data_IF_497720536651
#
_entry.id   IF_497720536651
#
_cell.length_a   1.000
_cell.length_b   1.000
_cell.length_c   1.000
_cell.angle_alpha   90.00
_cell.angle_beta   90.00
_cell.angle_gamma   90.00
#
_symmetry.space_group_name_H-M   'P 1'
#
loop_
_entity.id
_entity.type
_entity.pdbx_description
1 polymer ?
#
# COMPACT_ATOMS: atom_id res chain seq x y z
N UNK A 1 4.84 -6.94 2.63
CA UNK A 1 3.38 -6.32 2.12
C UNK A 1 3.32 -5.59 3.44
N UNK A 2 4.21 -4.16 3.33
CA UNK A 2 3.90 -3.49 4.79
C UNK A 2 3.39 -1.96 4.06
N UNK A 3 2.95 -1.96 2.86
CA UNK A 3 1.65 -0.88 2.12
C UNK A 3 0.18 -1.75 1.92
N UNK A 4 0.06 -2.59 1.55
CA UNK A 4 -0.83 -3.23 0.95
C UNK A 4 -1.93 -3.17 2.76
N UNK A 5 -3.43 -3.14 1.96
CA UNK A 5 -4.59 -3.24 2.95
C UNK A 5 -5.06 -4.79 2.85
N UNK A 6 -5.34 -5.53 3.70
CA UNK A 6 -6.05 -6.62 4.09
C UNK A 6 -7.18 -6.49 3.63
N UNK A 7 -7.70 -7.44 2.07
CA UNK A 7 -8.95 -7.21 1.30
C UNK A 7 -9.64 -7.71 2.42
N UNK A 8 -9.99 -8.99 3.01
CA UNK A 8 -10.73 -9.55 3.46
C UNK A 8 -11.64 -9.40 4.49
N UNK A 9 -10.41 -8.56 5.42
CA UNK A 9 -10.82 -7.08 6.94
C UNK A 9 -11.71 -6.47 6.33
N UNK A 10 -11.26 -5.62 5.52
CA UNK A 10 -11.66 -4.44 4.58
C UNK A 10 -13.12 -4.53 4.42
N UNK A 11 -13.35 -5.88 4.01
CA UNK A 11 -14.69 -6.23 3.01
C UNK A 11 -15.75 -6.87 3.87
N UNK A 12 -15.16 -7.09 4.88
CA UNK A 12 -15.90 -7.84 6.38
C UNK A 12 -16.36 -6.24 6.92
N UNK A 13 -15.88 -5.43 7.09
CA UNK A 13 -15.96 -4.70 8.20
C UNK A 13 -16.83 -3.67 7.22
N UNK A 14 -16.81 -3.33 5.49
CA UNK A 14 -17.92 -2.94 4.80
C UNK A 14 -19.22 -3.69 4.99
N UNK A 15 -18.99 -4.94 4.47
CA UNK A 15 -20.64 -5.63 4.72
C UNK A 15 -21.25 -5.37 6.17
N UNK A 16 -20.64 -5.19 7.16
CA UNK A 16 -21.33 -4.80 8.50
C UNK A 16 -21.28 -3.70 8.26
N UNK A 17 -21.30 -2.65 7.88
CA UNK A 17 -21.50 -1.07 7.77
C UNK A 17 -22.73 -0.85 7.03
N UNK A 18 -22.83 -1.75 5.73
CA UNK A 18 -23.79 -1.55 5.37
C UNK A 18 -24.92 -2.03 5.57
N UNK A 19 -24.80 -3.37 6.81
CA UNK A 19 -25.91 -4.11 7.48
C UNK A 19 -26.20 -3.24 8.17
N UNK A 20 -25.50 -2.74 8.69
CA UNK A 20 -26.40 -1.42 10.43
C UNK A 20 -26.94 -0.29 9.63
N UNK A 21 -26.68 -0.01 8.52
CA UNK A 21 -27.36 1.24 7.87
C UNK A 21 -26.14 2.92 8.79
N UNK A 22 -24.99 2.64 7.82
CA UNK A 22 -24.38 3.85 8.27
C UNK A 22 -25.47 5.12 8.10
N UNK A 23 -24.65 6.07 9.23
CA UNK A 23 -24.97 7.28 9.27
C UNK A 23 -24.53 8.08 7.93
N UNK A 24 -25.15 8.69 6.97
CA UNK A 24 -24.57 9.41 6.38
C UNK A 24 -23.69 10.22 6.62
N UNK A 25 -21.77 10.23 7.28
CA UNK A 25 -21.26 11.31 6.90
C UNK A 25 -20.64 11.75 6.04
N UNK A 26 -21.13 13.59 5.97
CA UNK A 26 -20.49 14.00 4.51
C UNK A 26 -19.37 13.85 4.73
N UNK A 27 -18.87 13.50 3.26
CA UNK A 27 -17.76 13.57 2.78
C UNK A 27 -17.70 13.85 1.45
N UNK A 28 -16.72 14.43 0.96
CA UNK A 28 -16.27 15.42 -0.16
C UNK A 28 -16.71 14.76 -1.12
N UNK A 29 -17.77 14.74 -2.26
CA UNK A 29 -18.10 14.53 -3.05
C UNK A 29 -16.72 14.14 -4.53
N UNK A 30 -15.80 14.65 -3.83
CA UNK A 30 -14.26 14.62 -4.79
C UNK A 30 -13.44 13.44 -4.44
N UNK A 31 -13.83 13.25 -3.12
CA UNK A 31 -13.11 12.27 -2.59
C UNK A 31 -13.39 10.80 -2.92
N UNK A 32 -12.06 10.59 -3.90
CA UNK A 32 -11.97 8.75 -4.04
C UNK A 32 -11.30 8.10 -3.20
N UNK A 33 -11.71 6.68 -3.15
CA UNK A 33 -10.95 5.76 -2.09
C UNK A 33 -9.42 5.53 -2.74
N UNK A 34 -8.68 6.11 -1.90
CA UNK A 34 -7.57 5.56 -1.57
C UNK A 34 -6.82 4.97 -0.35
N UNK A 35 -5.37 4.07 -0.56
CA UNK A 35 -5.11 3.25 0.70
C UNK A 35 -4.50 4.75 1.93
N UNK A 36 -4.77 4.27 2.78
CA UNK A 36 -4.01 5.22 3.96
C UNK A 36 -3.28 4.57 4.74
N UNK A 37 -1.88 4.79 4.62
CA UNK A 37 -0.94 4.36 5.25
C UNK A 37 -0.95 3.81 6.78
N UNK A 38 -0.11 2.65 6.90
CA UNK A 38 -0.40 2.72 8.82
C UNK A 38 0.79 3.20 9.09
N UNK A 39 0.57 4.65 9.86
CA UNK A 39 1.70 5.17 10.74
C UNK A 39 2.89 4.06 11.16
N UNK A 40 2.43 3.29 12.00
CA UNK A 40 3.46 1.83 12.01
C UNK A 40 4.12 1.00 11.00
N UNK A 41 3.51 0.95 10.10
CA UNK A 41 4.18 0.43 8.99
C UNK A 41 3.76 -1.37 9.23
N UNK A 42 3.03 -1.69 9.54
CA UNK A 42 2.64 -2.99 9.97
C UNK A 42 2.12 -3.79 9.01
N UNK A 43 2.77 -5.14 8.93
CA UNK A 43 2.45 -5.66 7.54
C UNK A 43 0.76 -6.07 7.18
N UNK A 44 0.35 -5.53 5.85
CA UNK A 44 -1.27 -5.52 5.86
C UNK A 44 -1.94 -4.41 6.37
N UNK A 45 -1.19 -3.17 7.15
CA UNK A 45 -1.67 -3.01 7.96
C UNK A 45 -2.37 -1.44 7.56
N UNK A 46 -2.11 -1.21 6.71
CA UNK A 46 -2.84 0.19 5.37
C UNK A 46 -4.22 -0.15 5.57
N UNK A 47 -4.88 0.72 5.44
CA UNK A 47 -6.49 1.31 5.79
C UNK A 47 -7.03 1.78 4.61
N UNK A 48 -8.59 1.32 4.64
CA UNK A 48 -9.20 2.78 3.66
C UNK A 48 -10.17 3.30 4.26
N UNK A 49 -10.80 4.33 4.06
CA UNK A 49 -11.65 5.13 4.52
C UNK A 49 -13.00 4.59 4.01
N UNK A 50 -13.69 4.07 5.36
CA UNK A 50 -15.13 3.15 5.02
C UNK A 50 -16.61 4.31 4.72
N UNK A 51 -15.87 5.57 5.38
CA UNK A 51 -17.10 6.73 4.63
C UNK A 51 -17.43 6.81 3.49
N UNK A 52 -15.90 6.89 2.35
CA UNK A 52 -15.73 6.97 1.64
C UNK A 52 -16.16 5.78 0.64
N UNK A 53 -15.65 4.60 1.17
CA UNK A 53 -16.30 3.48 0.36
C UNK A 53 -17.17 3.24 0.75
N UNK A 54 -18.46 3.57 1.87
CA UNK A 54 -19.77 3.44 1.71
C UNK A 54 -20.59 4.40 1.04
N UNK A 55 -19.97 6.16 0.78
CA UNK A 55 -21.14 6.51 -0.46
C UNK A 55 -20.55 6.65 -1.33
N UNK A 56 -19.39 5.50 -1.97
CA UNK A 56 -19.27 5.35 -3.23
C UNK A 56 -19.45 4.47 -3.32
N UNK A 57 -19.76 3.20 -3.28
CA UNK A 57 -20.54 1.89 -3.42
C UNK A 57 -21.60 2.02 -2.59
N UNK A 58 -22.64 1.90 -3.20
CA UNK A 58 -23.94 1.75 -2.76
C UNK A 58 -24.72 0.91 -3.29
N UNK A 59 -25.40 0.04 -2.47
CA UNK A 59 -26.52 -1.18 -3.43
C UNK A 59 -27.47 -0.45 -4.03
N UNK A 60 -27.95 -1.07 -5.03
CA UNK A 60 -29.30 -1.38 -5.62
C UNK A 60 -30.37 -1.42 -5.04
N UNK A 61 -30.19 -2.35 -3.96
CA UNK A 61 -31.47 -2.91 -2.76
C UNK A 61 -30.96 -3.21 -1.25
N UNK A 62 -31.37 -3.47 -0.36
CA UNK A 62 -31.07 -3.89 1.02
C UNK A 62 -30.94 -5.69 0.79
N UNK A 63 -31.33 -6.32 -0.05
CA UNK A 63 -31.51 -7.64 -0.21
C UNK A 63 -30.02 -8.08 -0.40
N UNK A 64 -30.04 -9.35 0.34
CA UNK A 64 -28.52 -9.68 0.59
C UNK A 64 -27.93 -10.42 -0.60
N UNK A 65 -28.12 -10.33 -2.05
CA UNK A 65 -27.44 -10.39 -3.42
C UNK A 65 -26.99 -9.15 -3.84
N UNK A 66 -27.50 -8.09 -3.63
CA UNK A 66 -27.00 -6.57 -3.48
C UNK A 66 -26.34 -5.88 -2.80
N UNK A 67 -26.13 -6.48 -1.95
CA UNK A 67 -25.35 -6.61 -0.68
C UNK A 67 -23.51 -7.44 -0.67
N UNK A 68 -24.06 -8.20 -1.63
CA UNK A 68 -22.75 -9.07 -2.06
C UNK A 68 -21.89 -9.03 -3.27
N UNK A 69 -23.03 -8.40 -4.12
CA UNK A 69 -22.20 -7.65 -5.40
C UNK A 69 -21.51 -6.53 -5.07
N UNK A 70 -21.99 -5.49 -4.12
CA UNK A 70 -21.31 -4.25 -3.73
C UNK A 70 -20.37 -4.82 -2.77
N UNK A 71 -20.43 -5.65 -1.98
CA UNK A 71 -18.94 -6.34 -1.83
C UNK A 71 -17.98 -6.83 -2.72
N UNK A 72 -17.95 -7.08 -3.79
CA UNK A 72 -17.37 -7.70 -4.64
C UNK A 72 -16.86 -6.60 -5.42
N UNK A 73 -17.71 -5.59 -5.52
CA UNK A 73 -17.68 -4.47 -6.39
C UNK A 73 -15.78 -3.38 -5.36
N UNK A 74 -16.18 -3.66 -4.31
CA UNK A 74 -15.32 -2.54 -3.07
C UNK A 74 -14.70 -3.70 -3.19
N UNK A 75 -14.35 -4.94 -2.96
CA UNK A 75 -13.44 -5.98 -3.22
C UNK A 75 -12.22 -5.63 -4.47
N UNK A 76 -12.54 -5.70 -5.87
CA UNK A 76 -11.87 -5.67 -6.57
C UNK A 76 -11.49 -4.01 -6.60
N UNK A 77 -11.90 -2.91 -6.50
CA UNK A 77 -11.29 -1.91 -5.93
C UNK A 77 -10.37 -1.68 -5.20
N UNK A 78 -10.48 -1.82 -3.85
CA UNK A 78 -9.10 -2.36 -3.03
C UNK A 78 -7.98 -3.13 -3.57
N UNK A 79 -8.72 -4.44 -4.08
CA UNK A 79 -6.97 -4.98 -4.99
C UNK A 79 -6.49 -4.67 -6.07
N UNK A 80 -7.12 -3.65 -6.81
CA UNK A 80 -6.55 -2.36 -7.64
C UNK A 80 -5.88 -1.78 -6.90
N UNK A 81 -6.18 -1.30 -6.22
CA UNK A 81 -5.29 0.02 -5.26
C UNK A 81 -3.95 -0.79 -4.31
N UNK A 82 -4.00 -2.07 -3.97
CA UNK A 82 -3.32 -3.06 -3.46
C UNK A 82 -1.86 -2.95 -4.76
N UNK A 83 -2.55 -3.06 -5.85
CA UNK A 83 -1.42 -3.75 -6.88
C UNK A 83 -0.98 -1.97 -7.58
N UNK A 84 -1.40 -1.43 -7.25
CA UNK A 84 -0.92 0.32 -7.76
C UNK A 84 0.26 0.55 -6.59
N UNK A 85 -0.32 0.37 -5.36
CA UNK A 85 1.04 0.38 -4.38
C UNK A 85 1.96 -0.41 -4.64
N UNK A 86 2.00 -1.82 -5.04
CA UNK A 86 2.92 -2.53 -5.04
C UNK A 86 3.35 -1.99 -5.97
N UNK A 87 2.90 -1.67 -7.62
CA UNK A 87 3.83 -1.29 -8.39
C UNK A 87 4.56 -0.02 -8.32
N UNK A 88 3.95 1.19 -7.54
CA UNK A 88 4.72 2.34 -7.41
C UNK A 88 5.85 2.21 -6.10
N UNK A 89 5.54 1.28 -5.01
CA UNK A 89 6.54 0.49 -4.32
C UNK A 89 7.75 -0.34 -4.66
N UNK A 90 7.37 -0.91 -5.53
CA UNK A 90 8.56 -1.76 -6.53
C UNK A 90 9.52 -0.88 -7.52
N UNK A 91 8.96 0.22 -7.80
CA UNK A 91 9.31 0.77 -8.92
C UNK A 91 10.13 2.13 -8.23
N UNK A 92 9.88 2.06 -6.67
CA UNK A 92 11.14 3.12 -6.28
C UNK A 92 11.92 2.89 -5.52
N UNK A 93 12.16 0.97 -5.39
CA UNK A 93 12.50 0.07 -4.97
C UNK A 93 13.73 0.20 -5.89
N UNK A 94 13.51 -0.07 -7.36
CA UNK A 94 14.44 -0.62 -8.10
C UNK A 94 15.13 0.73 -8.77
N UNK A 95 15.17 1.92 -8.14
CA UNK A 95 15.84 3.12 -8.10
C UNK A 95 16.65 3.46 -6.81
N UNK A 96 16.39 3.08 -5.78
CA UNK A 96 17.27 3.23 -4.66
C UNK A 96 18.39 1.43 -4.75
N UNK A 97 17.97 0.39 -5.85
CA UNK A 97 18.82 -0.21 -6.02
C UNK A 97 19.92 0.09 -7.02
N UNK A 98 19.50 0.94 -7.67
CA UNK A 98 20.76 1.54 -9.09
C UNK A 98 21.46 2.51 -8.20
N UNK A 99 21.03 3.49 -7.02
CA UNK A 99 21.82 3.80 -6.75
C UNK A 99 23.07 3.84 -5.96
N UNK A 100 22.79 2.54 -5.08
CA UNK A 100 23.57 1.81 -4.20
C UNK A 100 24.63 1.19 -5.08
N UNK A 101 24.04 0.47 -5.88
CA UNK A 101 24.82 -0.35 -7.45
C UNK A 101 26.09 0.46 -7.79
N UNK A 102 25.94 1.82 -8.15
CA UNK A 102 26.37 3.05 -8.86
C UNK A 102 27.38 3.21 -7.97
N UNK A 103 27.29 3.71 -6.63
CA UNK A 103 28.11 4.24 -5.60
C UNK A 103 29.30 3.25 -5.49
N UNK A 104 28.94 1.73 -4.86
CA UNK A 104 29.93 0.72 -4.90
C UNK A 104 30.20 0.37 -6.37
N UNK A 105 30.11 0.55 -7.35
CA UNK A 105 31.15 0.39 -8.88
C UNK A 105 32.01 1.62 -8.78
N UNK A 106 31.73 2.84 -8.21
CA UNK A 106 32.51 4.31 -8.07
C UNK A 106 33.99 4.03 -7.16
N UNK A 107 33.34 3.14 -6.08
CA UNK A 107 33.97 2.93 -5.22
C UNK A 107 35.26 2.20 -5.52
N UNK A 108 34.95 1.05 -6.23
CA UNK A 108 35.72 -0.10 -6.64
C UNK A 108 36.17 -0.38 -8.01
N UNK A 109 35.64 -0.11 -8.59
CA UNK A 109 36.23 -0.61 -10.19
C UNK A 109 36.83 0.91 -11.48
N UNK A 110 36.55 2.14 -10.85
CA UNK A 110 36.91 3.02 -12.09
C UNK A 110 38.61 2.99 -11.77
N UNK A 111 39.14 3.06 -12.73
CA UNK A 111 41.03 3.00 -12.99
C UNK A 111 41.46 4.68 -12.41
N UNK A 112 40.25 5.50 -12.15
CA UNK A 112 41.00 6.77 -11.58
C UNK A 112 40.00 6.75 -9.92
N UNK A 113 39.76 5.80 -9.55
CA UNK A 113 38.99 6.01 -8.29
C UNK A 113 40.29 6.09 -7.18
N UNK A 114 39.70 6.40 -5.80
CA UNK A 114 40.61 6.36 -4.93
C UNK A 114 40.48 5.05 -4.36
N UNK A 115 41.87 4.38 -4.63
CA UNK A 115 41.65 3.04 -4.25
C UNK A 115 42.04 2.43 -2.46
N UNK A 116 40.82 2.09 -2.19
CA UNK A 116 40.55 1.80 -0.79
C UNK A 116 40.61 0.52 -0.84
N UNK A 117 41.81 -0.31 -0.02
CA UNK A 117 41.76 -1.20 0.43
C UNK A 117 41.12 -2.26 0.95
N UNK A 118 41.49 -3.77 1.13
CA UNK A 118 40.68 -4.61 1.70
C UNK A 118 39.93 -4.69 2.67
N UNK A 119 38.28 -4.74 2.81
CA UNK A 119 37.55 -4.71 3.99
C UNK A 119 38.06 -4.99 5.24
N UNK A 120 38.45 -4.55 5.91
CA UNK A 120 38.80 -5.46 7.20
C UNK A 120 37.79 -5.39 8.29
N UNK A 121 37.80 -6.30 9.66
CA UNK A 121 37.03 -5.88 10.53
C UNK A 121 36.71 -4.85 10.87
N UNK A 122 37.24 -3.57 11.27
CA UNK A 122 37.33 -2.71 12.11
C UNK A 122 36.42 -1.60 11.05
N UNK A 123 36.67 -1.98 9.58
CA UNK A 123 35.05 -1.17 8.87
C UNK A 123 34.24 -2.07 8.14
N UNK A 124 32.85 -2.49 9.10
CA UNK A 124 31.89 -3.56 8.19
C UNK A 124 30.94 -2.83 7.70
N UNK A 125 30.63 -3.21 6.34
CA UNK A 125 29.60 -2.51 5.25
C UNK A 125 28.48 -2.30 5.91
N UNK A 126 27.84 -2.29 7.17
CA UNK A 126 26.48 -2.50 7.59
C UNK A 126 26.87 -1.81 9.31
N UNK A 127 25.95 -0.93 9.87
CA UNK A 127 26.04 -0.41 11.39
C UNK A 127 25.10 -1.25 11.74
N UNK A 128 24.99 -1.91 12.22
CA UNK A 128 24.10 -3.22 12.53
C UNK A 128 24.30 -1.99 14.30
#
# INVERSE_FOLDING_TARGET
EFFQVDVNKAVQQFKTLLTKGSSKIKTDPNQHLAIIQDPEFRRLGCTVDMNVALNTFIPHSNGPAAIEECCNWFRKRVEELNDEKFRQTNYHQEQAINCVLATVSYERLADHGPKLGAITRKYPLVTG
#
